data_IF_742576794348
#
_entry.id   IF_742576794348
#
_cell.length_a   1.000
_cell.length_b   1.000
_cell.length_c   1.000
_cell.angle_alpha   90.00
_cell.angle_beta   90.00
_cell.angle_gamma   90.00
#
_symmetry.space_group_name_H-M   'P 1'
#
loop_
_entity.id
_entity.type
_entity.pdbx_description
1 polymer ?
#
# COMPACT_ATOMS: atom_id res chain seq x y z
N UNK A 1 -21.63 4.34 -5.58
CA UNK A 1 -20.78 5.33 -4.95
C UNK A 1 -21.35 5.78 -4.07
N UNK A 2 -21.86 5.48 -2.49
CA UNK A 2 -22.04 6.65 -1.41
C UNK A 2 -21.29 7.64 -1.49
N UNK A 3 -21.98 8.86 -1.30
CA UNK A 3 -20.97 9.74 -0.85
C UNK A 3 -20.80 10.18 -0.38
N UNK A 4 -19.71 10.73 0.11
CA UNK A 4 -18.48 10.60 1.38
C UNK A 4 -19.31 11.65 2.40
N UNK A 5 -19.69 11.42 3.42
CA UNK A 5 -20.40 12.16 4.83
C UNK A 5 -19.13 13.06 5.12
N UNK A 6 -18.99 14.03 4.27
CA UNK A 6 -17.92 15.45 4.92
C UNK A 6 -18.34 16.28 6.59
N UNK A 7 -19.63 15.67 6.52
CA UNK A 7 -19.82 16.56 7.79
C UNK A 7 -19.89 15.55 9.09
N UNK A 8 -18.81 14.30 9.09
CA UNK A 8 -18.76 13.69 9.94
C UNK A 8 -17.71 14.15 10.75
N UNK A 9 -17.50 14.04 12.23
CA UNK A 9 -16.65 14.41 13.02
C UNK A 9 -15.02 13.14 12.54
N UNK A 10 -15.26 12.08 11.90
CA UNK A 10 -14.53 11.20 11.30
C UNK A 10 -13.69 12.14 10.70
N UNK A 11 -14.41 12.74 9.05
CA UNK A 11 -13.86 13.21 7.98
C UNK A 11 -13.03 14.92 8.66
N UNK A 12 -13.66 15.24 9.84
CA UNK A 12 -13.38 17.21 9.69
C UNK A 12 -11.73 16.30 10.69
N UNK A 13 -11.80 15.34 11.50
CA UNK A 13 -10.67 14.96 12.21
C UNK A 13 -9.32 14.60 11.27
N UNK A 14 -9.74 13.74 9.96
CA UNK A 14 -8.71 13.54 9.07
C UNK A 14 -8.70 14.84 8.60
N UNK A 15 -9.54 15.90 8.00
CA UNK A 15 -8.91 16.54 7.16
C UNK A 15 -8.24 18.00 7.96
N UNK A 16 -8.78 18.03 9.38
CA UNK A 16 -7.90 18.63 10.41
C UNK A 16 -5.76 17.86 10.56
N UNK A 17 -6.11 16.70 10.47
CA UNK A 17 -4.89 16.10 10.51
C UNK A 17 -3.88 15.84 9.26
N UNK A 18 -4.78 16.05 8.29
CA UNK A 18 -3.90 16.36 7.12
C UNK A 18 -3.41 17.73 6.71
N UNK A 19 -3.95 18.53 7.25
CA UNK A 19 -3.73 19.61 6.84
C UNK A 19 -2.67 20.27 7.74
N UNK A 20 -2.58 19.66 8.89
CA UNK A 20 -1.05 19.89 9.72
C UNK A 20 0.09 20.33 8.96
N UNK A 21 0.56 18.67 8.49
CA UNK A 21 1.85 18.28 8.32
C UNK A 21 1.37 17.17 6.98
N UNK A 22 2.01 17.23 5.83
CA UNK A 22 1.99 16.07 4.83
C UNK A 22 2.43 14.65 5.25
N UNK A 23 3.10 14.43 6.36
CA UNK A 23 3.75 13.31 7.22
C UNK A 23 1.96 12.64 7.20
N UNK A 24 1.21 13.33 7.91
CA UNK A 24 0.04 12.65 8.59
C UNK A 24 -1.30 12.56 7.12
N UNK A 25 -0.88 12.70 6.49
CA UNK A 25 -1.12 12.13 5.06
C UNK A 25 -0.57 11.43 4.69
N UNK A 26 0.72 10.74 4.54
CA UNK A 26 0.99 9.65 4.44
C UNK A 26 0.79 8.26 6.08
N UNK A 27 1.01 8.97 6.56
CA UNK A 27 0.83 8.05 7.63
C UNK A 27 -0.93 7.42 7.59
N UNK A 28 -2.09 8.41 7.56
CA UNK A 28 -3.12 8.43 7.04
C UNK A 28 -3.40 7.10 5.94
N UNK A 29 -2.76 7.47 4.66
CA UNK A 29 -2.58 6.57 3.67
C UNK A 29 -1.97 5.11 4.23
N UNK A 30 -0.76 5.18 4.96
CA UNK A 30 -0.38 3.69 5.70
C UNK A 30 -1.17 3.25 6.13
N UNK A 31 -1.92 3.65 7.16
CA UNK A 31 -3.47 2.97 8.20
C UNK A 31 -4.35 2.54 6.84
N UNK A 32 -3.96 2.73 6.06
CA UNK A 32 -5.32 1.91 5.10
C UNK A 32 -4.62 0.40 5.73
N UNK A 33 -5.65 -0.66 5.87
CA UNK A 33 -5.46 -1.63 5.63
C UNK A 33 -4.90 -2.87 4.41
N UNK A 34 -3.89 -3.38 4.47
CA UNK A 34 -3.53 -3.94 2.86
C UNK A 34 -2.53 -2.98 1.91
N UNK A 35 -2.22 -1.77 2.73
CA UNK A 35 -1.50 -0.66 1.61
C UNK A 35 0.05 -0.96 2.02
N UNK A 36 0.66 -0.91 3.25
CA UNK A 36 1.97 -1.76 3.24
C UNK A 36 1.42 -3.00 2.73
N UNK A 37 1.06 -3.77 2.37
CA UNK A 37 1.16 -5.63 2.62
C UNK A 37 1.08 -5.67 0.84
N UNK A 38 0.69 -4.90 0.17
CA UNK A 38 0.78 -4.80 -1.52
C UNK A 38 1.84 -4.16 -1.75
N UNK A 39 2.14 -3.02 -0.89
CA UNK A 39 3.43 -2.57 -1.33
C UNK A 39 4.76 -3.39 -1.12
N UNK A 40 4.89 -4.16 -0.25
CA UNK A 40 5.67 -5.01 0.03
C UNK A 40 5.68 -6.24 -0.87
N UNK A 41 4.81 -6.88 -1.06
CA UNK A 41 4.43 -7.88 -2.31
C UNK A 41 4.61 -7.58 -3.67
N UNK A 42 4.24 -6.31 -3.67
CA UNK A 42 4.73 -6.08 -5.02
C UNK A 42 6.45 -5.52 -5.23
N UNK A 43 7.19 -5.50 -4.14
CA UNK A 43 8.64 -5.12 -3.68
C UNK A 43 9.61 -6.62 -3.93
N UNK A 44 8.21 -7.67 -3.64
CA UNK A 44 8.91 -9.19 -3.22
C UNK A 44 9.01 -10.28 -4.70
N UNK A 45 8.65 -9.11 -5.46
CA UNK A 45 8.73 -9.51 -7.40
C UNK A 45 7.27 -10.06 -7.99
N UNK A 46 6.16 -9.61 -6.99
CA UNK A 46 4.72 -10.11 -7.42
C UNK A 46 4.41 -9.03 -8.65
N UNK A 47 4.25 -8.95 -9.69
CA UNK A 47 4.56 -8.14 -10.37
C UNK A 47 2.53 -7.78 -11.49
N UNK A 48 1.81 -8.84 -11.07
CA UNK A 48 1.33 -8.84 -11.33
C UNK A 48 -0.32 -8.59 -10.04
N UNK A 49 -1.40 -8.62 -10.83
CA UNK A 49 -3.17 -8.26 -10.13
C UNK A 49 -3.43 -9.57 -9.34
N UNK A 50 -2.73 -10.91 -9.96
CA UNK A 50 -3.39 -12.25 -9.57
C UNK A 50 -2.62 -13.09 -8.28
N UNK A 51 -0.74 -12.61 -8.77
CA UNK A 51 0.14 -12.88 -7.88
C UNK A 51 0.31 -12.15 -6.71
N UNK A 52 -0.45 -10.56 -6.55
CA UNK A 52 -0.48 -9.92 -5.55
C UNK A 52 -1.39 -10.52 -4.52
N UNK A 53 -2.68 -10.44 -5.16
CA UNK A 53 -3.89 -11.69 -4.73
C UNK A 53 -3.71 -12.68 -4.23
N UNK A 54 -2.73 -13.48 -4.78
CA UNK A 54 -2.63 -15.37 -4.43
C UNK A 54 -1.77 -15.11 -2.59
N UNK A 55 -0.50 -13.44 -2.95
CA UNK A 55 -0.09 -13.67 -1.49
C UNK A 55 -0.78 -12.70 -0.64
N UNK A 56 -1.96 -12.96 -1.01
CA UNK A 56 -2.61 -11.87 0.16
C UNK A 56 -4.38 -12.31 0.82
N UNK A 57 -4.25 -13.81 1.11
CA UNK A 57 -5.53 -14.50 1.03
C UNK A 57 -7.08 -14.09 1.28
N UNK A 58 -6.69 -13.16 2.28
CA UNK A 58 -7.90 -12.52 2.43
C UNK A 58 -8.60 -10.98 1.71
N UNK A 59 -7.71 -10.70 0.99
CA UNK A 59 -8.22 -9.25 0.07
C UNK A 59 -8.87 -9.51 -1.42
N UNK A 60 -9.92 -8.89 -0.77
CA UNK A 60 -10.89 -8.73 -1.87
C UNK A 60 -10.50 -8.07 -3.28
N UNK A 61 -10.65 -8.37 -4.44
CA UNK A 61 -10.61 -7.92 -5.93
C UNK A 61 -10.84 -6.35 -5.74
N UNK A 62 -11.73 -5.59 -4.83
CA UNK A 62 -12.23 -4.03 -4.59
C UNK A 62 -11.04 -3.56 -3.98
N UNK A 63 -10.96 -4.73 -2.88
CA UNK A 63 -9.82 -3.42 -2.03
C UNK A 63 -8.32 -3.37 -2.90
N UNK A 64 -7.64 -4.84 -3.31
CA UNK A 64 -6.71 -4.70 -4.36
C UNK A 64 -6.64 -3.95 -5.13
N UNK A 65 -7.69 -3.71 -5.94
CA UNK A 65 -7.62 -3.04 -6.88
C UNK A 65 -8.31 -1.08 -6.13
N UNK A 66 -8.34 -0.70 -5.51
CA UNK A 66 -8.71 0.20 -4.63
C UNK A 66 -6.86 1.01 -4.20
N UNK A 67 -6.22 0.08 -3.55
CA UNK A 67 -5.06 -0.41 -2.82
C UNK A 67 -4.31 0.00 -4.12
N UNK A 68 -4.24 -0.15 -5.56
CA UNK A 68 -3.18 -0.48 -6.55
C UNK A 68 -3.08 1.10 -7.13
N UNK A 69 -4.71 1.53 -7.07
CA UNK A 69 -4.82 2.67 -7.25
C UNK A 69 -4.13 4.12 -6.33
N UNK A 70 -4.44 3.56 -5.20
CA UNK A 70 -3.76 5.02 -4.47
C UNK A 70 -2.40 4.79 -4.32
N UNK A 71 -2.02 3.57 -3.93
CA UNK A 71 -0.41 3.50 -4.54
C UNK A 71 0.01 4.13 -5.41
N UNK A 72 -0.43 4.13 -6.47
CA UNK A 72 -0.14 4.74 -8.21
C UNK A 72 -0.51 6.11 -7.93
N UNK A 73 -1.65 6.54 -7.47
CA UNK A 73 -1.88 7.86 -7.46
C UNK A 73 -0.90 8.79 -6.95
N UNK A 74 -0.31 7.98 -5.53
CA UNK A 74 0.48 8.90 -5.39
C UNK A 74 2.24 8.39 -5.13
N UNK A 75 2.80 8.25 -6.76
CA UNK A 75 3.40 8.10 -6.90
C UNK A 75 4.53 6.74 -6.52
N UNK A 76 3.87 6.19 -5.98
CA UNK A 76 4.53 4.99 -4.79
C UNK A 76 4.93 3.80 -5.84
N UNK A 77 3.83 3.43 -7.13
CA UNK A 77 3.89 2.23 -8.02
C UNK A 77 3.81 2.86 -9.30
N UNK A 78 4.24 1.90 -10.38
CA UNK A 78 4.01 2.17 -11.72
C UNK A 78 2.96 0.85 -12.17
N UNK A 79 2.48 1.24 -12.82
CA UNK A 79 0.97 0.48 -13.87
C UNK A 79 1.58 0.19 -15.32
N UNK A 80 2.57 -0.88 -15.13
CA UNK A 80 2.76 -0.74 -16.77
C UNK A 80 1.69 -1.96 -18.04
N UNK A 81 1.53 -1.62 -19.33
CA UNK A 81 0.61 -2.08 -19.82
C UNK A 81 1.19 -2.46 -21.16
N UNK A 82 1.24 -3.50 -21.14
CA UNK A 82 2.45 -4.64 -21.82
C UNK A 82 1.07 -4.71 -23.73
N UNK A 83 1.61 -4.83 -24.37
CA UNK A 83 0.80 -4.49 -25.95
C UNK A 83 0.76 -6.42 -26.22
N UNK A 84 0.01 -6.90 -26.51
CA UNK A 84 0.22 -8.88 -26.53
C UNK A 84 -1.43 -9.24 -26.53
N UNK A 85 -1.00 -10.75 -26.98
CA UNK A 85 -2.67 -11.44 -27.05
C UNK A 85 -1.86 -12.74 -25.99
N UNK A 86 -2.71 -12.53 -24.49
CA UNK A 86 -3.59 -11.21 -24.40
C UNK A 86 -2.22 -10.72 -23.62
N UNK A 87 -3.20 -9.16 -23.77
CA UNK A 87 -2.87 -8.02 -23.10
C UNK A 87 -2.09 -7.96 -21.63
N UNK A 88 -1.25 -7.43 -21.65
CA UNK A 88 -0.55 -7.71 -19.60
C UNK A 88 -0.86 -6.53 -18.92
N UNK A 89 -1.02 -6.75 -17.94
CA UNK A 89 -0.74 -5.32 -16.63
C UNK A 89 0.52 -5.88 -15.83
N UNK A 90 1.46 -5.49 -15.77
CA UNK A 90 2.16 -5.27 -14.60
C UNK A 90 2.23 -3.88 -13.50
N UNK A 91 3.16 -4.12 -12.10
CA UNK A 91 3.36 -3.54 -10.78
C UNK A 91 4.62 -3.17 -10.78
N UNK A 92 5.14 -1.71 -10.57
CA UNK A 92 6.66 -2.27 -10.09
C UNK A 92 6.45 -1.11 -8.92
N UNK A 93 7.40 -0.95 -8.05
CA UNK A 93 7.93 0.10 -6.82
C UNK A 93 8.04 1.24 -7.97
N UNK A 94 8.00 2.41 -7.50
CA UNK A 94 8.88 3.93 -8.44
C UNK A 94 10.15 4.06 -7.14
N UNK A 95 10.89 4.55 -7.55
CA UNK A 95 12.05 5.51 -6.77
C UNK A 95 11.43 5.35 -5.29
N UNK A 96 10.63 6.53 -4.86
CA UNK A 96 9.70 6.75 -4.22
C UNK A 96 9.43 5.74 -3.38
N UNK A 97 8.49 4.79 -3.79
CA UNK A 97 8.39 3.25 -3.29
C UNK A 97 9.11 2.34 -3.00
N UNK A 98 10.83 2.47 -3.33
CA UNK A 98 11.86 1.66 -2.88
C UNK A 98 12.44 2.53 -1.29
N UNK A 99 12.37 3.92 -1.95
CA UNK A 99 12.56 4.53 -0.39
C UNK A 99 11.80 4.52 0.45
N UNK A 100 10.30 4.46 0.62
CA UNK A 100 9.23 4.55 1.63
C UNK A 100 9.08 2.65 2.25
N UNK A 101 9.41 1.23 0.88
CA UNK A 101 10.20 0.43 1.62
C UNK A 101 11.17 0.10 2.36
N UNK A 102 12.37 0.71 2.02
CA UNK A 102 13.69 0.82 2.99
C UNK A 102 13.44 1.33 4.41
N UNK A 103 12.42 2.50 4.82
CA UNK A 103 11.74 3.31 5.81
C UNK A 103 11.10 2.19 6.47
N UNK A 104 10.38 1.97 5.63
CA UNK A 104 9.08 0.89 6.82
C UNK A 104 9.73 -0.54 6.83
N UNK A 105 10.90 -1.21 6.61
CA UNK A 105 11.71 -2.07 7.06
C UNK A 105 12.12 -1.08 8.43
N UNK A 106 12.89 -0.44 8.17
CA UNK A 106 13.72 -0.07 9.78
C UNK A 106 12.20 0.08 10.98
N UNK A 107 10.85 0.50 10.38
CA UNK A 107 9.75 0.30 11.38
C UNK A 107 10.00 -1.01 11.90
N UNK A 108 9.62 -2.12 10.96
CA UNK A 108 9.27 -3.34 10.90
C UNK A 108 10.14 -3.81 12.68
N UNK A 109 11.86 -3.75 12.30
CA UNK A 109 12.90 -3.97 12.93
C UNK A 109 12.35 -3.20 14.39
N UNK A 110 11.96 -2.21 14.38
CA UNK A 110 11.96 -1.61 16.02
C UNK A 110 10.28 -1.74 15.99
N UNK A 111 9.49 -2.37 15.40
CA UNK A 111 8.58 -3.13 15.94
C UNK A 111 8.27 -4.33 16.51
N UNK A 112 9.89 -4.99 16.43
CA UNK A 112 10.10 -6.17 17.12
C UNK A 112 10.44 -6.03 18.72
N UNK A 113 10.87 -4.83 18.83
CA UNK A 113 11.13 -4.40 20.15
C UNK A 113 9.81 -3.87 21.38
N UNK A 114 8.81 -3.62 20.47
CA UNK A 114 7.82 -2.87 21.38
C UNK A 114 6.86 -4.52 21.17
N UNK A 115 6.69 -5.39 20.24
CA UNK A 115 5.61 -6.55 20.23
C UNK A 115 6.11 -8.03 20.35
N UNK A 116 6.99 -8.12 20.71
CA UNK A 116 7.42 -9.60 21.11
C UNK A 116 7.17 -10.32 20.11
N UNK A 117 7.30 -10.14 18.90
CA UNK A 117 6.61 -11.16 17.72
C UNK A 117 7.99 -11.48 17.00
N UNK A 118 8.13 -12.49 16.61
CA UNK A 118 9.26 -13.12 15.27
C UNK A 118 8.53 -12.33 14.07
N UNK A 119 9.75 -11.40 13.87
CA UNK A 119 9.83 -10.66 12.31
C UNK A 119 8.85 -10.13 11.84
N UNK A 120 9.12 -9.12 11.41
CA UNK A 120 7.85 -9.03 9.63
C UNK A 120 7.79 -10.01 9.33
N UNK A 121 6.91 -10.74 8.77
CA UNK A 121 6.66 -11.86 7.85
C UNK A 121 5.88 -11.01 6.53
N UNK A 122 6.75 -9.73 5.95
CA UNK A 122 6.28 -9.16 4.49
C UNK A 122 6.89 -9.59 3.50
N UNK A 123 7.28 -10.25 3.23
CA UNK A 123 7.58 -11.29 1.82
C UNK A 123 8.86 -11.22 1.84
N UNK A 124 9.64 -12.36 2.12
CA UNK A 124 10.06 -13.24 1.25
C UNK A 124 10.68 -14.38 2.06
N UNK A 125 10.35 -15.78 1.42
CA UNK A 125 11.33 -16.51 1.68
C UNK A 125 12.36 -17.00 1.10
#
# INVERSE_FOLDING_TARGET
MATRKTNSSNYLNQEFLEGRCALNELIYLLSKRWITDVLFTIEGGNDRFSSIKESLEHITDHILSDRLKLLEKNGLISKHQHAGVPAKVTYALTEKGNELSSMLDNLCTFSSEIFERDECIIGVE
#
